data_IF_456038293534
#
_entry.id   IF_456038293534
#
_cell.length_a   1.000
_cell.length_b   1.000
_cell.length_c   1.000
_cell.angle_alpha   90.00
_cell.angle_beta   90.00
_cell.angle_gamma   90.00
#
_symmetry.space_group_name_H-M   'P 1'
#
loop_
_entity.id
_entity.type
_entity.pdbx_description
1 polymer ?
#
# COMPACT_ATOMS: atom_id res chain seq x y z
N UNK A 1 7.86 9.93 22.33
CA UNK A 1 8.22 9.90 21.03
C UNK A 1 8.23 11.38 20.25
N UNK A 2 9.68 11.23 19.95
CA UNK A 2 9.95 12.94 18.74
C UNK A 2 9.31 12.41 17.47
N UNK A 3 8.97 13.11 16.59
CA UNK A 3 8.41 12.92 15.22
C UNK A 3 9.77 12.92 14.93
N UNK A 4 9.90 11.99 13.38
CA UNK A 4 10.95 12.29 12.90
C UNK A 4 11.24 14.02 12.14
N UNK A 5 12.88 13.50 12.15
CA UNK A 5 12.96 15.46 11.92
C UNK A 5 12.75 15.23 10.29
N UNK A 6 12.31 16.25 10.21
CA UNK A 6 11.72 16.71 8.55
C UNK A 6 12.82 16.13 7.70
N UNK A 7 12.57 15.60 7.05
CA UNK A 7 13.11 15.95 5.53
C UNK A 7 14.48 16.74 5.08
N UNK A 8 15.42 16.03 5.67
CA UNK A 8 16.97 17.32 5.20
C UNK A 8 16.55 16.92 3.35
N UNK A 9 16.67 18.25 2.86
CA UNK A 9 16.79 18.42 1.82
C UNK A 9 18.66 19.07 1.25
N UNK A 10 18.81 18.56 2.67
CA UNK A 10 20.86 18.72 2.02
C UNK A 10 20.70 17.73 1.32
N UNK A 11 22.11 18.11 0.47
CA UNK A 11 22.99 16.93 -0.16
C UNK A 11 24.03 16.25 1.22
N UNK A 12 23.70 15.07 1.28
CA UNK A 12 24.47 14.14 2.48
C UNK A 12 25.94 13.57 1.38
N UNK A 13 26.72 13.07 2.18
CA UNK A 13 28.04 11.51 1.54
C UNK A 13 27.49 10.71 1.91
N UNK A 14 27.27 9.48 1.01
CA UNK A 14 27.03 8.31 1.26
C UNK A 14 28.46 7.44 0.63
N UNK A 15 28.29 6.12 0.99
CA UNK A 15 29.11 5.00 0.67
C UNK A 15 28.41 3.93 -0.25
N UNK A 16 28.51 3.82 -1.67
CA UNK A 16 27.69 2.91 -1.95
C UNK A 16 29.10 2.18 -3.02
N UNK A 17 29.02 0.53 -3.15
CA UNK A 17 29.72 -0.16 -3.63
C UNK A 17 31.11 0.57 -3.64
N UNK A 18 31.72 0.67 -2.58
CA UNK A 18 33.04 1.26 -1.56
C UNK A 18 33.63 2.73 -2.20
N UNK A 19 32.17 3.46 -2.92
CA UNK A 19 32.87 4.62 -3.30
C UNK A 19 32.07 6.00 -2.81
N UNK A 20 32.29 6.85 -2.51
CA UNK A 20 31.50 8.27 -1.77
C UNK A 20 30.53 8.82 -3.03
N UNK A 21 29.33 9.02 -2.93
CA UNK A 21 28.80 10.14 -3.87
C UNK A 21 28.46 11.17 -3.01
N UNK A 22 27.90 12.52 -3.67
CA UNK A 22 26.86 13.03 -3.12
C UNK A 22 25.65 12.68 -3.14
N UNK A 23 24.50 12.73 -2.24
CA UNK A 23 23.27 12.10 -2.17
C UNK A 23 22.07 13.08 -1.93
N UNK A 24 21.15 12.66 -2.48
CA UNK A 24 19.90 13.68 -1.81
C UNK A 24 18.87 12.30 -0.95
N UNK A 25 18.77 12.72 0.31
CA UNK A 25 17.98 11.26 1.04
C UNK A 25 16.13 11.73 0.80
N UNK A 26 15.66 10.72 0.25
CA UNK A 26 14.29 10.26 0.08
C UNK A 26 13.32 9.71 1.27
N UNK A 27 12.39 10.18 1.29
CA UNK A 27 11.21 9.47 2.16
C UNK A 27 12.46 9.07 3.55
N UNK A 28 12.45 10.59 4.38
CA UNK A 28 13.68 10.69 5.86
C UNK A 28 14.60 9.33 5.39
N UNK A 29 15.19 9.19 4.12
CA UNK A 29 16.38 8.01 4.31
C UNK A 29 16.13 6.56 4.48
N UNK A 30 14.84 6.28 3.42
CA UNK A 30 14.31 4.82 3.19
C UNK A 30 15.38 4.75 1.58
N UNK A 31 15.68 5.86 1.08
CA UNK A 31 16.37 5.85 -0.76
C UNK A 31 17.21 6.88 -0.50
N UNK A 32 18.10 6.95 -1.72
CA UNK A 32 18.66 8.10 -1.58
C UNK A 32 18.92 8.27 -3.31
N UNK A 33 18.92 9.12 -3.47
CA UNK A 33 19.54 9.47 -4.80
C UNK A 33 20.71 9.87 -5.30
N UNK A 34 22.19 9.34 -5.81
CA UNK A 34 22.97 9.46 -5.65
C UNK A 34 23.39 10.44 -6.92
N UNK A 35 24.74 10.94 -7.22
CA UNK A 35 24.98 11.62 -8.38
C UNK A 35 26.32 11.79 -8.69
N UNK A 36 26.53 10.99 -10.26
CA UNK A 36 27.87 11.03 -10.52
C UNK A 36 28.30 12.10 -11.67
N UNK A 37 29.67 12.54 -12.26
CA UNK A 37 30.05 13.34 -12.76
C UNK A 37 30.22 12.54 -14.37
N UNK A 38 30.25 11.36 -14.59
CA UNK A 38 30.86 10.36 -15.20
C UNK A 38 29.27 9.66 -15.64
N UNK A 39 29.76 9.02 -16.96
CA UNK A 39 28.67 7.98 -17.14
C UNK A 39 29.11 6.64 -16.28
N UNK A 40 28.20 6.04 -15.61
CA UNK A 40 28.03 4.61 -15.01
C UNK A 40 27.24 4.10 -14.90
N UNK A 41 27.35 2.24 -14.67
CA UNK A 41 25.99 1.41 -15.23
C UNK A 41 24.91 1.60 -14.56
N UNK A 42 24.00 2.10 -14.83
CA UNK A 42 22.58 2.13 -14.46
C UNK A 42 22.36 3.64 -13.47
N UNK A 43 22.90 4.39 -13.96
CA UNK A 43 22.83 6.10 -13.98
C UNK A 43 22.30 6.58 -14.91
N UNK A 44 21.18 7.56 -15.04
CA UNK A 44 20.58 8.14 -15.74
C UNK A 44 21.19 9.60 -15.74
N UNK A 45 20.90 10.35 -17.07
CA UNK A 45 21.63 11.81 -17.36
C UNK A 45 20.54 12.85 -16.94
N UNK A 46 20.96 13.55 -15.99
CA UNK A 46 20.26 14.49 -15.53
C UNK A 46 21.01 15.95 -15.45
N UNK A 47 20.32 16.98 -15.84
CA UNK A 47 20.80 18.30 -15.58
C UNK A 47 22.29 18.02 -15.89
N UNK A 48 22.96 17.85 -16.62
CA UNK A 48 24.72 18.06 -16.60
C UNK A 48 25.16 16.86 -16.13
N UNK A 49 24.29 16.20 -14.95
CA UNK A 49 25.26 15.40 -14.49
C UNK A 49 24.35 13.46 -14.85
N UNK A 50 24.82 12.88 -13.82
CA UNK A 50 24.40 11.89 -14.00
C UNK A 50 23.45 11.42 -12.63
N UNK A 51 22.36 10.65 -12.81
CA UNK A 51 21.75 10.04 -11.23
C UNK A 51 21.33 8.71 -10.98
N UNK A 52 21.26 8.17 -9.88
CA UNK A 52 20.55 6.63 -9.48
C UNK A 52 19.70 6.39 -8.08
N UNK A 53 18.86 6.03 -8.40
CA UNK A 53 18.32 6.10 -6.89
C UNK A 53 18.75 4.63 -6.14
N UNK A 54 19.40 4.53 -4.95
CA UNK A 54 19.44 3.36 -4.32
C UNK A 54 18.81 3.93 -2.84
N UNK A 55 18.66 2.01 -2.10
CA UNK A 55 17.68 1.62 -1.26
C UNK A 55 18.80 1.84 -0.22
N UNK A 56 18.49 2.19 1.01
CA UNK A 56 18.75 2.68 2.30
C UNK A 56 19.76 1.14 2.68
N UNK A 57 19.71 -0.27 2.07
CA UNK A 57 20.39 -1.42 2.72
C UNK A 57 21.16 -1.31 1.96
N UNK A 58 21.15 -0.40 0.60
CA UNK A 58 22.63 -0.83 -0.22
C UNK A 58 23.97 0.31 0.28
N UNK A 59 23.63 1.41 0.67
CA UNK A 59 24.47 2.17 1.77
C UNK A 59 24.73 2.23 2.96
N UNK A 60 26.35 2.19 2.96
CA UNK A 60 27.12 2.42 4.34
C UNK A 60 26.95 3.93 4.35
N UNK A 61 25.79 4.02 5.27
CA UNK A 61 25.99 5.39 6.27
C UNK A 61 26.61 4.76 7.59
N UNK A 62 26.45 5.84 8.28
CA UNK A 62 26.75 5.33 10.06
C UNK A 62 25.55 4.96 10.91
N UNK A 63 24.19 4.72 10.03
CA UNK A 63 23.70 3.40 10.43
C UNK A 63 22.59 3.39 11.44
N UNK A 64 22.54 3.91 12.01
CA UNK A 64 22.15 4.11 13.83
C UNK A 64 20.53 5.29 13.14
N UNK A 65 20.65 5.71 12.25
CA UNK A 65 19.99 7.16 12.12
C UNK A 65 17.74 6.09 11.14
N UNK A 66 18.63 4.87 10.95
CA UNK A 66 17.33 4.32 10.19
C UNK A 66 16.80 3.56 11.23
N UNK A 67 17.08 2.85 12.16
CA UNK A 67 16.98 1.89 12.97
C UNK A 67 16.37 2.90 14.41
N UNK A 68 16.63 4.07 13.84
CA UNK A 68 16.07 5.03 15.76
C UNK A 68 14.84 5.50 14.93
N UNK A 69 14.69 5.91 13.89
CA UNK A 69 13.38 5.96 13.17
C UNK A 69 12.36 4.96 12.87
N UNK A 70 12.79 3.50 13.08
CA UNK A 70 11.53 2.33 13.81
C UNK A 70 11.62 1.77 13.01
N UNK A 71 12.11 1.67 11.24
CA UNK A 71 12.05 1.32 9.72
C UNK A 71 13.70 0.06 9.98
N UNK A 72 13.07 -1.33 9.81
CA UNK A 72 13.96 -1.94 9.48
C UNK A 72 14.17 -2.25 8.33
N UNK A 73 15.10 -2.84 7.72
CA UNK A 73 15.21 -3.47 6.49
C UNK A 73 14.95 -5.01 6.59
N UNK A 74 14.47 -5.39 5.41
CA UNK A 74 14.62 -6.90 5.53
C UNK A 74 15.84 -7.43 5.94
N UNK A 75 15.87 -8.81 6.96
CA UNK A 75 17.18 -9.38 7.63
C UNK A 75 17.27 -10.96 6.91
N UNK A 76 18.25 -10.86 6.69
CA UNK A 76 18.75 -12.46 6.29
C UNK A 76 19.56 -13.32 7.34
N UNK A 77 18.85 -14.32 7.85
CA UNK A 77 19.50 -14.97 9.27
C UNK A 77 20.96 -15.71 8.82
N UNK A 78 21.80 -15.27 9.42
CA UNK A 78 23.37 -15.56 9.75
C UNK A 78 23.48 -17.19 9.29
N UNK A 79 23.56 -17.69 8.32
CA UNK A 79 23.52 -19.40 8.44
C UNK A 79 24.07 -19.51 7.12
N UNK A 80 25.00 -20.83 7.15
CA UNK A 80 25.53 -21.17 5.97
C UNK A 80 24.54 -21.73 4.58
N UNK A 81 24.54 -20.66 3.79
CA UNK A 81 23.78 -21.21 2.67
C UNK A 81 22.57 -20.13 2.39
N UNK A 82 21.94 -19.34 3.39
CA UNK A 82 21.53 -18.45 3.58
C UNK A 82 21.84 -17.07 3.29
N UNK A 83 21.68 -16.51 1.48
CA UNK A 83 21.71 -15.63 1.39
C UNK A 83 20.64 -14.73 0.61
N UNK A 84 20.42 -13.19 0.57
CA UNK A 84 19.20 -12.36 -0.42
C UNK A 84 18.91 -13.30 -1.67
N UNK A 85 20.03 -14.13 -2.58
CA UNK A 85 19.66 -14.53 -3.50
C UNK A 85 18.86 -15.93 -3.21
N UNK A 86 19.47 -16.72 -2.77
CA UNK A 86 19.05 -17.97 -2.14
C UNK A 86 17.39 -17.89 -1.20
N UNK A 87 17.13 -17.14 -0.72
CA UNK A 87 15.95 -16.44 -0.21
C UNK A 87 15.31 -16.06 -1.26
N UNK A 88 15.38 -15.33 -2.03
CA UNK A 88 14.53 -14.60 -3.40
C UNK A 88 14.32 -15.89 -4.00
N UNK A 89 15.39 -16.79 -4.76
CA UNK A 89 14.79 -18.38 -5.50
C UNK A 89 13.65 -18.72 -4.37
N UNK A 90 13.86 -19.30 -3.39
CA UNK A 90 12.49 -19.82 -2.40
C UNK A 90 11.65 -19.19 -2.65
N UNK A 91 11.42 -17.90 -2.33
CA UNK A 91 10.56 -17.15 -2.32
C UNK A 91 9.66 -17.37 -3.82
N UNK A 92 10.18 -17.30 -4.81
CA UNK A 92 9.44 -17.43 -5.84
C UNK A 92 9.19 -18.94 -6.43
N UNK A 93 9.24 -20.02 -6.08
CA UNK A 93 8.88 -21.28 -5.96
C UNK A 93 7.97 -21.69 -4.84
N UNK A 94 6.99 -22.15 -5.24
CA UNK A 94 5.42 -22.64 -3.81
C UNK A 94 5.97 -24.41 -3.55
N UNK A 95 6.87 -24.55 -4.12
CA UNK A 95 6.97 -26.13 -4.05
C UNK A 95 8.40 -26.39 -3.07
N UNK A 96 8.45 -25.47 -2.44
CA UNK A 96 9.69 -25.67 -1.89
C UNK A 96 9.40 -26.54 0.02
N UNK A 97 10.66 -27.38 0.20
CA UNK A 97 10.03 -27.52 1.54
C UNK A 97 10.07 -27.01 3.00
N UNK A 98 9.68 -27.77 3.85
CA UNK A 98 8.99 -26.77 4.99
C UNK A 98 10.40 -25.62 5.28
N UNK A 99 11.91 -26.12 5.72
CA UNK A 99 12.75 -25.40 6.16
C UNK A 99 12.84 -24.57 5.26
N UNK A 100 13.14 -24.38 3.46
CA UNK A 100 12.52 -23.34 3.29
C UNK A 100 11.89 -22.53 3.30
N UNK A 101 10.95 -22.68 3.42
CA UNK A 101 9.57 -21.82 4.00
C UNK A 101 9.73 -21.43 5.51
N UNK A 102 10.62 -21.91 6.11
CA UNK A 102 10.46 -21.51 7.37
C UNK A 102 11.72 -20.74 7.50
N UNK A 103 12.55 -20.42 6.94
CA UNK A 103 13.66 -19.30 6.35
C UNK A 103 13.28 -18.19 5.28
N UNK A 104 12.51 -18.44 4.73
CA UNK A 104 11.33 -17.22 3.80
C UNK A 104 10.70 -16.93 4.64
N UNK A 105 9.64 -17.26 6.06
CA UNK A 105 8.91 -16.52 6.85
C UNK A 105 9.35 -15.89 7.52
N UNK A 106 11.08 -16.53 8.49
CA UNK A 106 11.85 -15.77 9.48
C UNK A 106 11.96 -14.76 8.38
N UNK A 107 12.75 -14.34 7.33
CA UNK A 107 13.25 -13.25 6.74
C UNK A 107 11.81 -11.96 6.63
N UNK A 108 10.74 -12.71 6.05
CA UNK A 108 9.36 -11.87 5.80
C UNK A 108 9.41 -11.41 7.69
N UNK A 109 9.24 -11.83 8.65
CA UNK A 109 9.03 -11.71 10.11
C UNK A 109 9.81 -10.27 10.19
N UNK A 110 10.91 -10.07 9.47
CA UNK A 110 11.52 -8.95 9.97
C UNK A 110 11.22 -7.69 9.47
N UNK A 111 10.47 -7.91 8.17
CA UNK A 111 9.42 -6.80 7.75
C UNK A 111 8.36 -6.31 8.51
N UNK A 112 8.55 -5.91 9.78
CA UNK A 112 7.31 -5.59 10.88
C UNK A 112 6.56 -4.58 10.08
N UNK A 113 5.68 -4.18 10.20
CA UNK A 113 4.53 -3.39 10.25
C UNK A 113 4.00 -2.91 11.53
N UNK A 114 4.29 -1.03 12.17
CA UNK A 114 3.49 -0.70 13.57
C UNK A 114 2.99 0.43 12.78
N UNK A 115 1.92 1.06 14.55
CA UNK A 115 1.23 2.21 13.83
C UNK A 115 2.42 3.20 13.18
N UNK A 116 1.76 3.65 12.77
CA UNK A 116 2.48 4.96 12.14
C UNK A 116 3.45 4.41 10.69
N UNK A 117 3.26 3.17 10.43
CA UNK A 117 4.29 2.69 9.11
C UNK A 117 3.68 3.15 7.78
N UNK A 118 4.07 4.01 6.83
CA UNK A 118 4.02 4.67 5.93
C UNK A 118 3.63 3.33 4.78
N UNK A 119 2.78 2.86 4.52
CA UNK A 119 2.28 2.04 3.69
C UNK A 119 1.55 3.09 2.00
N UNK A 120 2.32 2.03 1.06
CA UNK A 120 2.36 2.67 -0.54
C UNK A 120 1.08 1.52 -1.30
N UNK A 121 0.61 1.76 -2.07
CA UNK A 121 -0.37 0.86 -2.89
C UNK A 121 -0.40 1.49 -4.12
N UNK A 122 0.46 1.03 -5.48
CA UNK A 122 0.34 1.01 -6.90
C UNK A 122 -1.17 1.17 -6.96
N UNK A 123 -1.34 2.00 -8.18
CA UNK A 123 -2.44 2.31 -8.43
C UNK A 123 -2.69 2.71 -10.00
N UNK A 124 -3.71 1.92 -10.87
CA UNK A 124 -4.04 2.29 -12.14
C UNK A 124 -4.43 3.41 -12.22
N UNK A 125 -5.04 4.39 -13.35
CA UNK A 125 -5.96 5.53 -13.40
C UNK A 125 -7.01 5.36 -13.25
N UNK A 126 -7.55 4.02 -13.25
CA UNK A 126 -8.67 3.51 -13.08
C UNK A 126 -9.39 3.67 -11.65
N UNK A 127 -8.07 3.06 -10.91
CA UNK A 127 -8.22 2.62 -9.19
C UNK A 127 -8.22 4.64 -8.90
N UNK A 128 -7.56 5.36 -9.64
CA UNK A 128 -7.41 6.91 -8.68
C UNK A 128 -8.50 7.52 -8.56
N UNK A 129 -9.17 7.07 -9.95
CA UNK A 129 -10.55 7.94 -10.11
C UNK A 129 -11.57 7.48 -9.37
N UNK A 130 -11.48 6.03 -9.05
CA UNK A 130 -12.45 5.23 -7.98
C UNK A 130 -12.36 6.16 -6.94
N UNK A 131 -11.06 5.89 -6.18
CA UNK A 131 -10.44 6.20 -4.63
C UNK A 131 -10.97 7.94 -4.65
N UNK A 132 -11.30 9.05 -5.74
CA UNK A 132 -11.72 9.90 -5.26
C UNK A 132 -13.45 10.49 -5.23
N UNK A 133 -13.87 9.08 -5.88
CA UNK A 133 -15.80 8.73 -6.01
C UNK A 133 -15.82 7.90 -4.58
N UNK A 134 -15.28 7.48 -4.16
CA UNK A 134 -15.50 5.98 -3.17
C UNK A 134 -15.11 6.43 -1.95
N UNK A 135 -15.76 5.66 -1.12
CA UNK A 135 -15.37 5.57 0.34
C UNK A 135 -13.87 5.53 0.65
N UNK A 136 -13.25 6.52 1.91
CA UNK A 136 -11.82 6.38 1.89
C UNK A 136 -11.21 5.15 2.02
N UNK A 137 -11.01 4.10 1.56
CA UNK A 137 -10.91 2.62 1.78
C UNK A 137 -10.01 2.49 1.34
N UNK A 138 -8.61 1.49 1.38
CA UNK A 138 -8.14 0.74 0.74
C UNK A 138 -7.58 -0.87 1.18
N UNK A 139 -7.93 -1.57 0.25
CA UNK A 139 -7.81 -3.17 0.38
C UNK A 139 -6.85 -4.16 -0.69
N UNK A 140 -6.52 -5.27 -0.12
CA UNK A 140 -5.53 -5.70 -1.36
C UNK A 140 -4.28 -5.62 -1.21
N UNK A 141 -3.32 -5.73 -2.46
CA UNK A 141 -1.84 -5.54 -1.44
C UNK A 141 -1.19 -4.62 -1.39
N UNK A 142 0.08 -4.48 -0.88
CA UNK A 142 0.35 -3.03 -0.46
C UNK A 142 1.77 -3.50 0.02
N UNK A 143 2.58 -2.17 0.16
CA UNK A 143 4.25 -2.53 0.58
C UNK A 143 4.53 -1.34 1.86
N UNK A 144 5.34 -1.39 2.66
CA UNK A 144 5.94 0.03 3.42
C UNK A 144 6.96 0.62 1.86
N UNK A 145 6.22 1.78 2.07
CA UNK A 145 6.83 3.06 1.80
C UNK A 145 8.46 2.92 1.64
N UNK A 146 8.77 2.39 3.22
CA UNK A 146 10.57 2.12 2.87
C UNK A 146 10.75 1.14 1.55
N UNK A 147 10.62 0.09 1.97
CA UNK A 147 11.26 -1.37 0.79
C UNK A 147 11.12 -0.78 -0.63
N UNK A 148 9.96 0.33 -1.00
CA UNK A 148 10.00 0.80 -2.25
C UNK A 148 10.73 1.78 -2.84
N UNK A 149 11.09 2.99 -1.79
CA UNK A 149 11.69 4.07 -1.81
C UNK A 149 12.44 4.81 -2.65
N UNK A 150 13.32 3.49 -3.10
CA UNK A 150 14.37 3.79 -4.46
C UNK A 150 13.11 3.54 -5.34
N UNK A 151 12.69 2.80 -6.13
CA UNK A 151 11.36 2.78 -6.89
C UNK A 151 10.80 4.12 -7.25
N UNK A 152 11.73 4.89 -8.53
CA UNK A 152 11.48 6.45 -8.71
C UNK A 152 10.70 6.82 -9.93
N UNK A 153 10.72 5.54 -11.13
CA UNK A 153 10.20 5.90 -12.45
C UNK A 153 9.33 5.28 -12.75
N UNK A 154 8.35 5.54 -13.29
CA UNK A 154 7.25 4.44 -13.99
C UNK A 154 7.64 3.48 -14.23
N UNK A 155 8.94 3.20 -14.96
CA UNK A 155 9.56 1.62 -14.91
C UNK A 155 10.08 0.87 -14.40
N UNK A 156 10.41 1.60 -13.19
CA UNK A 156 11.11 1.07 -11.60
C UNK A 156 9.90 0.72 -10.93
N UNK A 157 8.72 0.94 -11.02
CA UNK A 157 7.52 0.57 -10.31
C UNK A 157 6.48 -0.73 -11.07
N UNK A 158 7.23 -0.81 -12.19
CA UNK A 158 6.28 -1.41 -12.78
C UNK A 158 6.13 -3.05 -12.08
N UNK A 159 7.33 -3.19 -11.44
CA UNK A 159 7.12 -4.53 -10.84
C UNK A 159 6.13 -4.79 -9.73
N UNK A 160 5.82 -3.31 -8.94
CA UNK A 160 5.14 -3.37 -8.13
C UNK A 160 3.46 -3.76 -8.72
N UNK A 161 3.07 -2.89 -10.14
CA UNK A 161 1.94 -3.35 -10.31
C UNK A 161 1.13 -4.15 -10.42
N UNK A 162 -0.25 -4.24 -9.32
CA UNK A 162 -1.24 -5.51 -9.46
C UNK A 162 -2.34 -5.21 -10.15
N UNK A 163 -2.21 -4.38 -11.30
CA UNK A 163 -3.56 -3.94 -12.62
C UNK A 163 -2.87 -3.18 -13.32
N UNK A 164 -1.80 -3.86 -14.76
CA UNK A 164 -1.59 -2.99 -15.26
C UNK A 164 -2.47 -1.75 -16.47
N UNK A 165 -1.56 -0.95 -16.08
CA UNK A 165 -2.09 0.32 -16.82
C UNK A 165 -1.30 1.03 -18.71
N UNK A 166 -1.95 1.45 -19.58
CA UNK A 166 -1.25 1.22 -20.47
C UNK A 166 -0.28 2.62 -20.29
N UNK A 167 -0.16 3.13 -19.46
CA UNK A 167 0.11 4.64 -19.18
C UNK A 167 1.58 3.99 -18.83
N UNK A 168 2.35 4.32 -19.77
CA UNK A 168 4.01 3.82 -19.37
C UNK A 168 4.59 4.78 -18.70
N UNK A 169 4.54 6.63 -18.65
CA UNK A 169 5.44 7.37 -18.46
C UNK A 169 4.24 8.23 -17.01
N UNK A 170 3.65 7.52 -16.29
CA UNK A 170 3.66 7.83 -14.60
C UNK A 170 2.80 6.46 -14.40
N UNK A 171 3.24 6.55 -13.22
CA UNK A 171 2.65 5.43 -12.06
C UNK A 171 1.93 6.25 -10.97
N UNK A 172 0.92 5.99 -10.95
CA UNK A 172 0.02 6.16 -9.81
C UNK A 172 0.06 5.59 -8.15
N UNK A 173 0.10 5.83 -7.30
CA UNK A 173 -0.21 4.93 -5.86
C UNK A 173 -0.83 5.94 -4.79
N UNK A 174 -1.25 5.08 -4.26
CA UNK A 174 -1.61 5.49 -2.63
C UNK A 174 -0.85 5.43 -1.50
N UNK A 175 -0.51 6.39 -0.90
CA UNK A 175 0.20 6.48 0.44
C UNK A 175 -0.71 6.55 1.37
N UNK A 176 -0.98 5.90 2.95
CA UNK A 176 -0.98 6.05 4.43
C UNK A 176 -0.24 5.85 5.21
N UNK A 177 -0.73 5.70 6.44
CA UNK A 177 -0.20 5.34 7.70
C UNK A 177 -0.86 4.18 8.10
N UNK A 178 -0.30 2.73 8.40
CA UNK A 178 -1.00 1.82 9.45
C UNK A 178 -1.45 2.22 10.64
N UNK A 179 -2.84 1.93 10.67
CA UNK A 179 -3.61 2.24 11.98
C UNK A 179 -2.85 1.12 13.23
N UNK A 180 -3.03 -0.22 12.72
CA UNK A 180 -2.06 -1.26 13.14
C UNK A 180 -1.44 -2.64 12.55
N UNK A 181 -0.52 -3.36 13.13
CA UNK A 181 0.30 -4.41 12.55
C UNK A 181 -1.17 -4.98 12.37
N UNK A 182 -2.11 -5.80 12.58
CA UNK A 182 -3.23 -6.81 12.63
C UNK A 182 -3.85 -6.51 11.37
N UNK A 183 -3.65 -5.46 10.85
CA UNK A 183 -4.24 -4.71 9.47
C UNK A 183 -3.52 -5.49 8.43
N UNK A 184 -2.44 -5.99 8.33
CA UNK A 184 -1.81 -6.67 7.55
C UNK A 184 -1.44 -7.74 7.69
N UNK A 185 -1.52 -9.09 6.68
CA UNK A 185 -0.65 -9.73 6.25
C UNK A 185 0.40 -10.30 5.49
N UNK A 186 1.78 -10.97 5.72
CA UNK A 186 2.37 -11.65 4.59
C UNK A 186 1.15 -12.53 3.53
N UNK A 187 1.77 -11.90 2.36
CA UNK A 187 0.98 -12.81 0.92
C UNK A 187 1.51 -13.91 1.12
N UNK A 188 2.47 -14.40 2.03
CA UNK A 188 2.50 -16.38 1.95
C UNK A 188 1.50 -17.25 1.52
N UNK A 189 1.43 -18.05 0.77
CA UNK A 189 0.62 -19.35 0.85
C UNK A 189 -0.11 -19.55 1.44
N UNK A 190 0.29 -19.87 2.89
CA UNK A 190 -0.47 -19.88 4.25
C UNK A 190 -1.37 -19.47 4.33
N UNK A 191 -1.34 -17.91 4.29
CA UNK A 191 -2.61 -17.19 4.43
C UNK A 191 -3.54 -16.54 3.43
N UNK A 192 -3.12 -17.00 2.05
CA UNK A 192 -4.21 -17.34 0.74
C UNK A 192 -3.80 -18.79 -0.01
N UNK A 193 -4.20 -19.61 0.23
CA UNK A 193 -3.84 -20.86 -0.27
C UNK A 193 -4.46 -21.15 -1.25
N UNK A 194 -5.51 -20.36 -1.25
CA UNK A 194 -6.61 -20.92 -2.80
C UNK A 194 -6.19 -20.03 -3.85
N UNK A 195 -5.10 -18.72 -3.77
CA UNK A 195 -4.41 -18.01 -4.85
C UNK A 195 -3.22 -18.76 -5.88
N UNK A 196 -2.99 -19.97 -4.76
CA UNK A 196 -1.77 -20.81 -5.93
C UNK A 196 -2.57 -21.20 -6.59
N UNK A 197 -4.04 -21.71 -6.74
CA UNK A 197 -4.55 -23.00 -7.54
C UNK A 197 -5.45 -22.22 -8.81
N UNK A 198 -5.16 -20.42 -8.40
CA UNK A 198 -6.44 -19.59 -9.74
C UNK A 198 -5.31 -19.48 -11.05
N UNK A 199 -5.83 -19.95 -11.65
CA UNK A 199 -5.17 -20.17 -13.13
C UNK A 199 -4.79 -18.58 -13.79
N UNK A 200 -3.96 -18.76 -14.64
CA UNK A 200 -3.30 -17.14 -15.55
C UNK A 200 -4.69 -16.38 -16.03
N UNK A 201 -5.39 -17.48 -16.53
CA UNK A 201 -6.70 -16.28 -17.01
C UNK A 201 -7.39 -15.68 -16.06
N UNK A 202 -7.54 -16.35 -15.28
CA UNK A 202 -8.39 -15.45 -13.98
C UNK A 202 -8.06 -14.27 -13.13
N UNK A 203 -6.82 -14.40 -13.38
CA UNK A 203 -5.72 -13.02 -12.60
C UNK A 203 -5.40 -12.23 -13.65
N UNK A 204 -5.10 -11.02 -12.29
CA UNK A 204 -4.85 -9.82 -13.09
C UNK A 204 -2.95 -9.28 -12.51
N UNK A 205 -2.23 -9.08 -13.58
CA UNK A 205 -1.06 -8.66 -12.51
C UNK A 205 -0.22 -10.27 -12.18
N UNK A 206 0.80 -9.87 -11.72
CA UNK A 206 1.42 -11.48 -11.25
C UNK A 206 0.81 -12.57 -10.12
N UNK A 207 0.94 -13.40 -10.26
CA UNK A 207 0.42 -14.89 -9.24
C UNK A 207 0.70 -14.12 -7.83
N UNK A 208 -0.23 -14.17 -6.79
CA UNK A 208 0.34 -14.38 -5.41
C UNK A 208 0.53 -15.58 -5.34
N UNK A 209 2.21 -15.94 -5.50
CA UNK A 209 2.84 -16.88 -5.65
C UNK A 209 3.12 -17.73 -4.04
N UNK A 210 2.72 -16.78 -3.33
CA UNK A 210 2.98 -17.27 -1.53
C UNK A 210 4.22 -16.33 -1.76
N UNK A 211 5.11 -15.53 -3.12
CA UNK A 211 5.71 -14.74 -2.97
C UNK A 211 5.75 -13.51 -2.37
N UNK A 212 6.00 -13.46 -1.38
CA UNK A 212 5.77 -12.12 -0.33
C UNK A 212 7.07 -11.50 -0.34
N UNK A 213 8.19 -11.66 -1.95
CA UNK A 213 8.89 -10.79 -2.25
C UNK A 213 8.79 -10.62 -4.13
N UNK A 214 8.78 -9.19 -4.26
CA UNK A 214 8.73 -9.44 -5.68
C UNK A 214 9.78 -9.30 -6.25
N UNK A 215 10.23 -10.20 -7.58
CA UNK A 215 11.40 -9.73 -8.46
C UNK A 215 11.90 -8.55 -8.76
N UNK A 216 12.51 -8.05 -8.09
CA UNK A 216 13.30 -6.40 -8.69
C UNK A 216 14.64 -7.10 -8.68
N UNK A 217 15.14 -6.21 -9.99
CA UNK A 217 16.91 -6.61 -10.33
C UNK A 217 17.61 -6.10 -9.29
N UNK A 218 17.66 -5.68 -7.98
CA UNK A 218 18.42 -5.13 -6.97
C UNK A 218 17.93 -5.70 -5.09
N UNK A 219 16.49 -5.90 -5.41
CA UNK A 219 16.37 -6.22 -3.81
C UNK A 219 15.10 -7.18 -3.86
N UNK A 220 15.22 -7.58 -2.57
CA UNK A 220 14.02 -8.43 -1.85
C UNK A 220 12.88 -7.24 -1.58
N UNK A 221 11.84 -7.03 -2.31
CA UNK A 221 10.72 -6.26 -1.57
C UNK A 221 9.67 -6.83 -1.00
N UNK A 222 9.32 -6.44 0.29
CA UNK A 222 8.14 -7.11 1.11
C UNK A 222 6.88 -6.73 0.69
N UNK A 223 6.01 -7.56 0.44
CA UNK A 223 4.41 -7.74 0.11
C UNK A 223 3.72 -8.05 1.48
N UNK A 224 2.28 -7.13 1.24
CA UNK A 224 1.84 -7.28 2.21
C UNK A 224 0.20 -7.34 2.03
N UNK A 225 -0.76 -7.83 2.18
CA UNK A 225 -2.07 -7.62 2.02
C UNK A 225 -3.20 -7.05 3.20
N UNK A 226 -4.06 -6.42 3.06
CA UNK A 226 -4.70 -6.26 4.27
C UNK A 226 -5.49 -7.39 4.23
N UNK A 227 -5.67 -7.57 5.95
CA UNK A 227 -6.62 -8.78 6.64
C UNK A 227 -7.76 -9.05 6.39
N UNK A 228 -7.43 -10.17 6.06
CA UNK A 228 -8.73 -10.88 4.75
C UNK A 228 -9.09 -10.47 3.61
N UNK A 229 -8.16 -9.60 3.09
CA UNK A 229 -8.50 -8.96 1.79
C UNK A 229 -9.44 -7.47 2.16
N UNK A 230 -9.84 -7.37 3.29
CA UNK A 230 -10.85 -6.22 3.53
C UNK A 230 -10.41 -4.68 3.65
N UNK A 231 -11.39 -4.28 3.44
CA UNK A 231 -11.11 -2.87 2.83
C UNK A 231 -10.72 -2.11 4.41
N UNK A 232 -9.76 -1.56 4.38
CA UNK A 232 -9.04 -0.88 5.35
C UNK A 232 -9.53 0.82 5.74
N UNK A 233 -9.57 1.64 6.70
CA UNK A 233 -9.88 2.86 6.70
C UNK A 233 -8.71 3.46 6.58
N UNK A 234 -8.67 4.75 5.36
CA UNK A 234 -8.00 5.06 5.13
C UNK A 234 -7.72 6.72 6.58
N UNK A 235 -6.16 6.61 6.87
CA UNK A 235 -5.96 7.43 8.02
C UNK A 235 -6.00 9.17 7.40
N UNK A 236 -5.93 9.86 7.89
CA UNK A 236 -5.29 11.65 8.08
C UNK A 236 -4.21 11.84 7.26
N UNK A 237 -4.54 12.56 6.35
CA UNK A 237 -3.41 12.84 5.43
C UNK A 237 -2.72 11.44 4.95
N UNK A 238 -3.89 10.31 4.12
CA UNK A 238 -3.11 10.06 3.12
C UNK A 238 -3.40 10.77 1.99
N UNK A 239 -2.70 10.08 0.57
CA UNK A 239 -2.37 11.26 -0.64
C UNK A 239 -2.07 10.31 -1.95
N UNK A 240 -2.82 10.57 -3.07
CA UNK A 240 -2.42 10.17 -3.73
C UNK A 240 -1.44 10.51 -4.72
N UNK A 241 -0.69 9.68 -5.08
CA UNK A 241 0.62 10.24 -5.87
C UNK A 241 1.07 10.00 -7.62
N UNK A 242 1.60 10.83 -7.50
CA UNK A 242 2.27 10.20 -8.95
C UNK A 242 3.78 10.79 -9.12
N UNK A 243 4.37 9.23 -10.23
CA UNK A 243 5.77 9.58 -10.27
C UNK A 243 6.22 9.40 -11.75
N UNK A 244 6.89 10.76 -11.94
CA UNK A 244 7.39 10.83 -13.65
C UNK A 244 8.66 10.53 -13.96
N UNK A 245 8.95 10.53 -15.56
CA UNK A 245 10.27 9.31 -15.56
C UNK A 245 11.64 9.56 -15.14
N UNK A 246 11.48 11.29 -14.81
CA UNK A 246 12.96 11.81 -14.01
C UNK A 246 12.43 11.71 -12.65
N UNK A 247 11.72 10.61 -12.11
CA UNK A 247 11.79 10.30 -10.88
C UNK A 247 11.22 10.78 -9.92
N UNK A 248 10.53 12.30 -10.39
CA UNK A 248 9.78 12.89 -9.21
C UNK A 248 8.67 12.27 -8.59
N UNK A 249 8.34 12.43 -7.73
CA UNK A 249 7.04 12.18 -6.67
C UNK A 249 6.09 13.68 -6.51
N UNK A 250 5.15 13.61 -7.36
CA UNK A 250 3.86 14.35 -7.21
C UNK A 250 2.87 14.01 -6.22
N UNK A 251 2.53 14.62 -4.67
CA UNK A 251 1.48 14.90 -4.16
C UNK A 251 0.06 15.21 -5.14
N UNK A 252 -0.52 14.38 -6.13
CA UNK A 252 -1.84 15.09 -6.82
C UNK A 252 -2.98 15.36 -5.80
N UNK A 253 -3.45 14.54 -4.76
CA UNK A 253 -4.79 14.93 -3.74
C UNK A 253 -4.46 14.50 -2.33
N UNK A 254 -4.86 15.04 -0.99
CA UNK A 254 -4.28 14.35 0.10
C UNK A 254 -6.10 14.30 0.65
N UNK A 255 -6.31 13.49 1.27
CA UNK A 255 -7.52 13.40 2.18
C UNK A 255 -7.40 13.89 3.36
N UNK A 256 -8.64 14.81 3.35
CA UNK A 256 -9.51 15.14 4.69
C UNK A 256 -10.48 14.73 5.21
N UNK A 257 -10.11 14.01 6.48
CA UNK A 257 -11.58 13.07 7.11
C UNK A 257 -12.14 13.65 7.74
N UNK A 258 -11.97 15.13 8.02
CA UNK A 258 -12.60 15.99 9.01
C UNK A 258 -13.92 16.33 7.88
N UNK A 259 -13.69 16.68 6.76
CA UNK A 259 -14.98 17.09 5.53
C UNK A 259 -14.94 15.56 5.02
N UNK A 260 -14.11 14.87 4.49
CA UNK A 260 -14.35 13.48 3.96
C UNK A 260 -14.45 14.02 2.40
N UNK A 261 -12.81 14.78 2.56
CA UNK A 261 -12.99 15.30 0.91
C UNK A 261 -11.19 15.02 0.49
N UNK A 262 -10.96 14.70 -0.44
CA UNK A 262 -9.84 14.76 -1.14
C UNK A 262 -9.64 16.08 -2.20
N UNK A 263 -8.57 16.71 -1.24
CA UNK A 263 -7.86 18.00 -2.18
C UNK A 263 -7.31 17.38 -2.73
N UNK A 264 -7.18 18.70 -3.86
CA UNK A 264 -6.27 18.34 -5.01
C UNK A 264 -4.82 19.76 -4.51
N UNK A 265 -3.35 18.59 -4.41
CA UNK A 265 -2.77 19.28 -3.54
C UNK A 265 -1.20 19.92 -5.58
N UNK A 266 -2.22 18.79 -6.47
CA UNK A 266 -1.09 19.53 -7.46
C UNK A 266 -1.76 20.78 -8.12
N UNK A 267 -0.48 21.62 -8.08
CA UNK A 267 -0.46 22.84 -9.41
C UNK A 267 -0.67 22.86 -10.51
N UNK A 268 -0.43 24.11 -11.02
CA UNK A 268 -1.36 24.37 -12.83
C UNK A 268 -0.26 23.40 -13.57
N UNK A 269 0.94 23.78 -13.17
CA UNK A 269 2.59 22.79 -13.25
C UNK A 269 2.23 21.55 -13.62
N UNK A 270 1.17 20.43 -12.78
CA UNK A 270 1.04 19.14 -13.04
C UNK A 270 -0.41 18.94 -13.59
N UNK A 271 -0.57 19.49 -14.10
CA UNK A 271 -2.17 19.83 -14.89
C UNK A 271 -2.44 18.04 -15.92
N UNK A 272 -1.60 18.34 -16.16
CA UNK A 272 -1.08 17.29 -17.54
C UNK A 272 -1.60 15.75 -16.66
N UNK A 273 -0.59 15.71 -15.30
CA UNK A 273 -0.89 14.62 -14.74
C UNK A 273 -2.13 14.11 -13.71
N UNK A 274 -2.90 15.23 -13.66
CA UNK A 274 -4.49 15.47 -13.45
C UNK A 274 -5.04 15.01 -14.59
N UNK A 275 -4.92 15.38 -15.75
CA UNK A 275 -5.62 15.21 -17.26
C UNK A 275 -5.45 13.70 -17.60
N UNK A 276 -4.23 12.64 -16.98
CA UNK A 276 -4.65 11.25 -17.27
C UNK A 276 -5.68 10.37 -16.74
N UNK A 277 -6.29 10.85 -15.31
CA UNK A 277 -6.85 10.17 -14.70
C UNK A 277 -8.54 10.34 -15.34
N UNK A 278 -9.40 9.04 -15.79
CA UNK A 278 -10.10 9.34 -16.75
C UNK A 278 -11.32 9.67 -15.44
N UNK A 279 -12.43 10.72 -16.16
CA UNK A 279 -13.34 10.93 -15.22
C UNK A 279 -13.41 11.94 -14.69
N UNK A 280 -12.53 12.78 -14.77
CA UNK A 280 -12.08 13.73 -13.93
C UNK A 280 -12.64 14.97 -15.05
N UNK A 281 -13.55 16.11 -14.32
CA UNK A 281 -13.84 17.15 -14.92
C UNK A 281 -12.55 18.28 -14.50
N UNK A 282 -12.31 18.93 -15.99
CA UNK A 282 -10.82 20.04 -15.49
C UNK A 282 -11.63 20.97 -14.67
N UNK A 283 -10.26 21.09 -13.56
CA UNK A 283 -10.24 22.52 -13.10
C UNK A 283 -11.06 21.92 -11.53
N UNK A 284 -11.80 21.26 -11.61
CA UNK A 284 -12.06 20.38 -9.97
C UNK A 284 -10.99 19.93 -9.13
N UNK A 285 -10.84 20.57 -8.04
CA UNK A 285 -10.17 20.98 -6.49
C UNK A 285 -10.79 19.71 -5.87
N UNK A 286 -11.62 19.41 -5.52
CA UNK A 286 -12.06 18.93 -4.21
C UNK A 286 -12.72 17.71 -4.73
N UNK A 287 -12.91 16.80 -4.11
CA UNK A 287 -13.56 15.77 -4.38
C UNK A 287 -14.24 14.55 -2.59
N UNK A 288 -15.49 15.08 -2.51
CA UNK A 288 -16.59 14.89 -1.80
C UNK A 288 -16.29 13.34 -1.63
N UNK A 289 -16.24 12.36 -0.65
CA UNK A 289 -16.91 11.18 -0.62
C UNK A 289 -17.43 10.74 0.65
N UNK A 290 -18.46 9.75 0.66
CA UNK A 290 -19.52 9.42 1.81
C UNK A 290 -18.22 8.15 1.96
N UNK A 291 -18.38 8.34 3.47
CA UNK A 291 -18.00 7.00 4.52
C UNK A 291 -18.95 5.55 4.09
N UNK A 292 -18.13 4.77 3.88
CA UNK A 292 -18.53 3.02 4.04
C UNK A 292 -19.59 3.26 4.96
N UNK A 293 -20.94 2.62 4.99
CA UNK A 293 -21.76 1.91 6.12
C UNK A 293 -21.41 0.73 6.21
N UNK A 294 -20.37 -0.32 5.15
CA UNK A 294 -19.82 -1.56 5.76
C UNK A 294 -18.54 -1.29 6.43
N UNK A 295 -18.17 -0.78 5.96
CA UNK A 295 -16.44 -0.77 6.76
C UNK A 295 -15.73 0.71 7.29
N UNK A 296 -15.21 0.83 8.17
CA UNK A 296 -15.03 2.34 8.68
C UNK A 296 -14.24 2.01 10.19
N UNK A 297 -14.30 2.95 10.85
CA UNK A 297 -13.83 3.36 12.18
C UNK A 297 -14.74 3.76 13.14
N UNK A 298 -14.68 2.66 14.09
CA UNK A 298 -16.08 3.96 15.17
C UNK A 298 -15.13 4.05 16.62
N UNK A 299 -15.68 4.87 17.76
CA UNK A 299 -15.32 4.94 18.73
C UNK A 299 -16.40 5.42 19.53
N UNK A 300 -16.39 5.37 20.87
CA UNK A 300 -16.75 6.18 22.04
C UNK A 300 -16.70 7.20 22.76
N UNK A 301 -17.46 8.40 22.12
CA UNK A 301 -17.37 9.74 22.62
C UNK A 301 -18.97 10.18 23.50
N UNK A 302 -17.84 11.02 24.72
CA UNK A 302 -19.48 11.22 25.51
C UNK A 302 -20.13 9.98 25.51
N UNK A 303 -20.01 8.92 26.09
CA UNK A 303 -20.97 7.81 25.93
C UNK A 303 -21.55 6.72 24.96
N UNK A 304 -21.52 7.61 23.75
CA UNK A 304 -21.93 7.54 22.49
C UNK A 304 -21.08 6.97 21.25
N UNK A 305 -21.56 6.11 20.33
CA UNK A 305 -20.79 5.23 19.30
C UNK A 305 -20.80 6.46 18.12
N UNK A 306 -19.43 7.00 17.68
CA UNK A 306 -19.34 7.68 17.05
C UNK A 306 -18.02 7.35 15.82
N UNK A 307 -18.42 8.18 14.66
CA UNK A 307 -17.40 7.79 13.53
C UNK A 307 -16.21 8.36 13.66
N UNK A 308 -15.12 7.93 13.57
CA UNK A 308 -13.79 8.12 13.91
C UNK A 308 -12.88 7.69 12.90
N UNK A 309 -11.79 9.34 13.27
CA UNK A 309 -10.70 9.33 12.53
C UNK A 309 -9.50 8.62 13.02
N UNK A 310 -8.57 8.04 12.50
CA UNK A 310 -6.90 7.49 13.10
C UNK A 310 -5.90 9.02 11.97
N UNK A 311 -5.41 8.67 12.79
CA UNK A 311 -4.26 10.03 13.11
C UNK A 311 -2.80 9.62 13.70
N UNK A 312 -2.25 8.29 12.87
CA UNK A 312 -1.03 7.52 13.59
C UNK A 312 0.14 8.38 14.20
N UNK A 313 0.54 8.30 15.43
CA UNK A 313 1.10 9.57 15.98
C UNK A 313 0.13 10.53 16.76
N UNK A 314 -0.96 10.90 16.87
CA UNK A 314 -1.95 12.16 17.45
C UNK A 314 -3.06 11.20 17.38
N UNK A 315 -3.45 9.43 17.49
CA UNK A 315 -4.35 9.02 18.23
C UNK A 315 -5.52 8.58 17.12
N UNK A 316 -6.43 8.66 18.14
CA UNK A 316 -8.18 8.27 17.32
C UNK A 316 -8.60 9.75 17.73
N UNK A 317 -9.32 10.41 16.98
CA UNK A 317 -10.35 11.02 17.14
C UNK A 317 -11.69 11.25 16.51
N UNK A 318 -12.66 12.09 16.81
CA UNK A 318 -13.83 12.40 16.48
C UNK A 318 -13.80 14.05 16.11
N UNK A 319 -14.66 14.67 14.53
CA UNK A 319 -14.57 15.48 14.49
C UNK A 319 -16.25 16.28 14.59
N UNK A 320 -16.62 16.59 15.53
CA UNK A 320 -17.87 17.59 16.03
C UNK A 320 -18.19 18.68 15.23
N UNK A 321 -19.01 18.40 14.27
CA UNK A 321 -19.51 19.76 13.15
C UNK A 321 -19.47 20.86 14.28
N UNK A 322 -18.73 22.23 13.70
CA UNK A 322 -18.25 23.20 14.63
C UNK A 322 -17.16 23.28 15.47
N UNK A 323 -17.21 22.54 15.63
CA UNK A 323 -15.61 22.43 16.91
C UNK A 323 -14.40 22.97 16.17
N UNK A 324 -13.65 23.99 16.95
CA UNK A 324 -12.36 24.26 16.74
C UNK A 324 -11.18 23.27 16.86
N UNK A 325 -11.49 22.17 17.39
CA UNK A 325 -10.81 21.06 17.89
C UNK A 325 -10.66 19.59 17.53
N UNK A 326 -9.77 18.46 18.03
CA UNK A 326 -9.85 17.42 17.81
C UNK A 326 -10.46 16.87 19.46
N UNK A 327 -11.79 15.74 19.18
CA UNK A 327 -12.16 15.20 20.59
C UNK A 327 -11.65 13.69 20.61
N UNK A 328 -10.66 13.85 21.45
CA UNK A 328 -10.07 12.37 21.71
C UNK A 328 -11.43 10.95 21.76
N UNK A 329 -11.03 10.03 21.51
CA UNK A 329 -12.28 9.02 21.58
C UNK A 329 -11.27 7.86 22.30
N UNK A 330 -12.42 7.24 23.07
CA UNK A 330 -12.13 5.68 23.70
C UNK A 330 -12.82 4.45 22.89
N UNK A 331 -11.65 3.39 23.11
CA UNK A 331 -12.17 1.98 22.55
C UNK A 331 -12.34 2.28 21.22
N UNK A 332 -11.20 2.60 20.29
CA UNK A 332 -11.23 2.86 18.72
C UNK A 332 -11.20 1.02 18.51
N UNK A 333 -12.27 1.25 17.34
CA UNK A 333 -12.34 -0.22 16.76
C UNK A 333 -12.85 0.00 15.24
N UNK A 334 -11.97 -0.47 14.47
CA UNK A 334 -12.16 -1.04 12.97
C UNK A 334 -13.73 -2.02 12.60
N UNK A 335 -14.52 -1.65 12.21
CA UNK A 335 -15.38 -3.00 11.88
C UNK A 335 -15.76 -3.17 10.46
N UNK A 336 -16.10 -4.19 9.60
CA UNK A 336 -16.33 -4.91 8.66
C UNK A 336 -17.72 -5.22 8.37
N UNK A 337 -18.56 -5.56 7.24
CA UNK A 337 -19.82 -6.22 6.98
C UNK A 337 -19.49 -7.38 6.39
N UNK A 338 -19.48 -8.54 7.07
CA UNK A 338 -19.70 -10.01 6.02
C UNK A 338 -21.22 -10.46 5.83
N UNK A 339 -21.89 -11.35 4.96
CA UNK A 339 -22.22 -12.19 4.70
C UNK A 339 -21.91 -13.50 4.34
N UNK A 340 -22.84 -14.53 4.11
CA UNK A 340 -22.45 -15.53 2.97
C UNK A 340 -23.41 -15.46 1.63
N UNK A 341 -22.94 -15.78 0.42
CA UNK A 341 -23.60 -16.18 -0.83
C UNK A 341 -22.76 -17.11 -1.30
N UNK A 342 -24.02 -18.08 -1.45
CA UNK A 342 -23.11 -19.41 -2.56
C UNK A 342 -22.50 -20.07 -1.62
N UNK A 343 -22.39 -20.37 -0.56
CA UNK A 343 -21.88 -20.94 0.26
C UNK A 343 -20.54 -20.27 0.67
N UNK A 344 -19.81 -18.91 0.26
CA UNK A 344 -18.74 -18.29 0.35
C UNK A 344 -18.67 -17.13 1.30
N UNK A 345 -17.80 -16.99 2.17
CA UNK A 345 -17.98 -15.72 2.91
C UNK A 345 -17.45 -15.10 2.16
N UNK A 346 -18.22 -13.43 2.49
CA UNK A 346 -17.87 -12.21 1.26
C UNK A 346 -17.50 -10.75 2.44
N UNK A 347 -17.15 -10.27 1.90
CA UNK A 347 -17.15 -8.67 2.68
C UNK A 347 -18.02 -7.90 1.35
N UNK A 348 -19.37 -7.44 2.18
CA UNK A 348 -20.05 -6.12 1.57
C UNK A 348 -19.03 -4.74 1.41
N UNK A 349 -19.17 -4.30 0.18
CA UNK A 349 -18.10 -2.84 -0.35
C UNK A 349 -19.10 -1.92 -0.62
N UNK A 350 -20.12 -2.12 -0.67
CA UNK A 350 -21.29 -1.11 -1.22
C UNK A 350 -22.49 -1.87 -2.14
N UNK A 351 -23.77 -0.59 -1.79
CA UNK A 351 -24.97 -0.93 -2.02
C UNK A 351 -25.35 -0.25 -3.53
N UNK A 352 -26.10 -1.01 -4.42
CA UNK A 352 -26.77 -0.08 -4.92
C UNK A 352 -28.27 -0.82 -5.25
N UNK A 353 -29.36 -0.44 -4.64
CA UNK A 353 -30.51 -0.34 -4.97
C UNK A 353 -30.96 -1.79 -4.15
N UNK A 354 -31.27 -3.00 -4.86
CA UNK A 354 -30.76 -4.43 -4.75
C UNK A 354 -30.15 -5.21 -4.79
N UNK A 355 -28.76 -4.77 -4.99
CA UNK A 355 -27.95 -5.41 -5.20
C UNK A 355 -26.63 -4.96 -4.90
N UNK A 356 -25.57 -5.69 -3.77
CA UNK A 356 -24.46 -5.17 -3.20
C UNK A 356 -23.26 -6.21 -3.62
N UNK A 357 -22.40 -4.81 -3.76
CA UNK A 357 -21.00 -5.42 -4.21
C UNK A 357 -20.09 -5.66 -3.60
N UNK A 358 -19.76 -7.03 -3.45
CA UNK A 358 -19.04 -8.38 -2.35
C UNK A 358 -17.60 -8.32 -3.17
N UNK A 359 -16.73 -8.59 -2.24
CA UNK A 359 -15.27 -9.37 -2.26
C UNK A 359 -15.12 -10.40 -1.39
N UNK A 360 -14.54 -11.65 -2.24
CA UNK A 360 -14.15 -12.96 -1.74
C UNK A 360 -13.38 -12.17 -0.56
N UNK A 361 -13.12 -13.06 0.92
CA UNK A 361 -12.87 -12.76 1.90
C UNK A 361 -11.40 -14.01 1.51
N UNK A 362 -12.00 -14.70 0.91
CA UNK A 362 -10.25 -16.40 0.89
C UNK A 362 -10.55 -16.59 -0.73
N UNK A 363 -10.06 -16.14 -1.43
CA UNK A 363 -10.80 -16.27 -2.94
C UNK A 363 -9.75 -17.49 -2.98
N UNK A 364 -10.37 -18.53 -3.64
CA UNK A 364 -10.02 -19.92 -4.68
C UNK A 364 -10.87 -19.97 -5.80
N UNK A 365 -10.69 -20.85 -6.70
CA UNK A 365 -11.18 -21.40 -7.58
C UNK A 365 -12.82 -21.62 -7.72
N UNK A 366 -13.02 -22.67 -6.37
CA UNK A 366 -14.29 -23.16 -6.50
C UNK A 366 -15.30 -21.52 -6.18
N UNK A 367 -15.05 -20.98 -5.26
CA UNK A 367 -15.51 -19.52 -4.82
C UNK A 367 -15.75 -18.33 -5.94
N UNK A 368 -14.74 -18.32 -7.00
CA UNK A 368 -14.42 -17.53 -8.09
C UNK A 368 -15.96 -18.57 -8.82
N UNK A 369 -15.96 -19.24 -9.48
CA UNK A 369 -16.86 -20.03 -10.29
C UNK A 369 -18.60 -20.07 -9.58
N UNK A 370 -18.74 -20.15 -8.59
CA UNK A 370 -19.21 -20.60 -7.44
C UNK A 370 -20.24 -19.01 -7.86
N UNK A 371 -19.39 -17.80 -7.60
CA UNK A 371 -19.54 -16.26 -7.38
C UNK A 371 -19.97 -14.96 -8.42
N UNK A 372 -19.21 -16.58 -9.80
CA UNK A 372 -18.75 -15.36 -10.68
C UNK A 372 -17.82 -13.87 -10.61
N UNK A 373 -17.02 -14.43 -9.63
CA UNK A 373 -16.22 -13.56 -9.05
C UNK A 373 -15.28 -12.80 -10.00
N UNK A 374 -14.70 -11.39 -10.38
CA UNK A 374 -14.09 -10.60 -11.41
C UNK A 374 -12.78 -10.54 -10.99
N UNK A 375 -12.09 -10.95 -10.73
CA UNK A 375 -10.14 -10.53 -10.33
C UNK A 375 -10.26 -8.67 -10.99
N UNK A 376 -10.54 -8.00 -10.15
CA UNK A 376 -10.10 -6.06 -10.27
C UNK A 376 -8.77 -6.06 -9.78
N UNK A 377 -8.48 -6.67 -9.56
CA UNK A 377 -6.58 -6.24 -9.22
C UNK A 377 -6.19 -7.99 -8.85
N UNK A 378 -4.63 -8.46 -8.62
CA UNK A 378 -4.11 -8.81 -7.65
C UNK A 378 -4.34 -9.63 -6.28
N UNK A 379 -5.23 -10.43 -6.20
CA UNK A 379 -5.64 -11.07 -5.35
C UNK A 379 -7.09 -10.90 -5.12
N UNK A 380 -7.27 -9.74 -5.72
CA UNK A 380 -8.63 -9.19 -5.25
C UNK A 380 -9.79 -9.79 -6.22
N UNK A 381 -11.34 -9.79 -5.58
CA UNK A 381 -11.77 -10.88 -6.63
C UNK A 381 -13.57 -10.26 -6.00
N UNK A 382 -13.81 -9.54 -6.82
CA UNK A 382 -15.17 -8.76 -6.63
C UNK A 382 -16.94 -9.18 -7.71
N UNK A 383 -17.64 -8.96 -7.09
CA UNK A 383 -18.85 -9.31 -8.04
C UNK A 383 -20.19 -8.78 -7.51
N UNK A 384 -21.55 -8.03 -8.15
CA UNK A 384 -22.51 -7.80 -7.45
C UNK A 384 -23.39 -9.21 -7.36
N UNK A 385 -23.68 -9.06 -5.84
CA UNK A 385 -24.95 -10.10 -5.29
C UNK A 385 -26.36 -9.90 -5.46
N UNK A 386 -27.15 -9.99 -5.50
CA UNK A 386 -28.48 -9.96 -5.06
C UNK A 386 -28.34 -9.40 -3.84
N UNK A 387 -28.80 -8.43 -3.06
CA UNK A 387 -29.39 -8.23 -1.66
C UNK A 387 -30.13 -9.71 -0.96
N UNK A 388 -31.09 -9.86 -1.73
CA UNK A 388 -31.69 -11.00 -0.70
C UNK A 388 -31.34 -12.15 -0.92
N UNK A 389 -30.54 -12.71 -1.40
CA UNK A 389 -29.55 -13.84 -1.55
C UNK A 389 -27.83 -13.69 -0.38
N UNK A 390 -27.94 -12.65 0.01
CA UNK A 390 -26.81 -12.56 0.95
C UNK A 390 -27.89 -13.14 2.33
N UNK A 391 -26.99 -13.86 2.90
CA UNK A 391 -27.53 -14.51 4.48
C UNK A 391 -26.30 -14.25 5.37
N UNK A 392 -27.25 -14.58 6.49
CA UNK A 392 -26.21 -14.02 7.60
C UNK A 392 -25.47 -12.78 7.91
N UNK A 393 -25.66 -11.64 7.37
CA UNK A 393 -25.02 -10.42 7.46
C UNK A 393 -24.74 -9.89 8.88
N UNK A 394 -23.14 -9.83 9.12
CA UNK A 394 -22.62 -9.76 10.56
C UNK A 394 -21.62 -8.51 10.47
N UNK A 395 -21.66 -7.66 11.46
CA UNK A 395 -20.36 -6.93 11.23
C UNK A 395 -19.57 -6.94 12.26
N UNK A 396 -18.30 -7.74 11.43
CA UNK A 396 -17.20 -7.96 12.76
C UNK A 396 -16.07 -6.59 12.92
N UNK A 397 -16.13 -6.62 14.29
CA UNK A 397 -14.92 -5.29 14.75
C UNK A 397 -13.69 -6.02 15.28
N UNK A 398 -12.90 -5.17 15.08
CA UNK A 398 -11.30 -5.10 15.85
C UNK A 398 -11.06 -4.07 16.53
N UNK A 399 -10.27 -4.23 17.46
CA UNK A 399 -10.26 -3.66 18.98
C UNK A 399 -8.83 -2.89 18.19
N UNK A 400 -8.49 -1.56 18.47
CA UNK A 400 -6.87 -0.78 18.35
C UNK A 400 -6.51 -0.22 19.51
#
# INVERSE_FOLDING_TARGET
MQAPPAASTGTTEIVWNDRRYRARAITGGAAFEIYSDSREPGFHPSGGAFHRYVHASEVASDGGELLLAGVAPVSVPVMPGADAETVHRYSQNPRIGPVERALVAAVRATAFITPGTRMVKPLSRHQVARQLTSAPLVGGVCFREFDVAHLRTPDDRVVLAGDPDDVRDTAFALRWKAIGAGDYLSTEAANFPGLVGVPGRERRGSMILGTGFLPSGSHLIPEFATAGLADLPLTARAEILAYTPDGGEIALFQYQPQTNVWNRMAGARHRDLVNRIPGLETGRALFRVDPSVHAGLMGVHEGERVSVTADPGHGFTVYERGAVSRSPVTRPQRFLTLAHWRDTEVLALGRNEDWVRVRLTRPDIEAIMATDATCIERGVYECWAPRAELEYPRTVVTDY
#
